data_IF_252022766443
#
_entry.id   IF_252022766443
#
_cell.length_a   1.000
_cell.length_b   1.000
_cell.length_c   1.000
_cell.angle_alpha   90.00
_cell.angle_beta   90.00
_cell.angle_gamma   90.00
#
_symmetry.space_group_name_H-M   'P 1'
#
loop_
_entity.id
_entity.type
_entity.pdbx_description
1 polymer ?
#
# COMPACT_ATOMS: atom_id res chain seq x y z
N UNK A 1 -3.16 10.21 19.72
CA UNK A 1 -3.64 9.37 18.08
C UNK A 1 -3.92 9.95 17.42
N UNK A 2 -2.53 10.68 16.33
CA UNK A 2 -3.26 11.48 14.83
C UNK A 2 -4.16 10.42 14.43
N UNK A 3 -4.81 10.81 13.91
CA UNK A 3 -5.86 10.65 12.92
C UNK A 3 -5.21 10.12 11.71
N UNK A 4 -3.91 9.05 10.99
CA UNK A 4 -3.81 8.95 10.21
C UNK A 4 -4.35 8.71 8.87
N UNK A 5 -4.88 9.49 7.72
CA UNK A 5 -6.04 9.15 6.69
C UNK A 5 -5.14 8.13 6.02
N UNK A 6 -5.76 6.87 6.03
CA UNK A 6 -5.38 5.46 5.31
C UNK A 6 -6.36 5.34 4.26
N UNK A 7 -5.96 4.89 2.69
CA UNK A 7 -6.56 4.20 2.15
C UNK A 7 -6.16 2.77 1.62
N UNK A 8 -6.70 1.78 1.10
CA UNK A 8 -6.26 0.50 0.53
C UNK A 8 -6.18 0.35 -0.89
N UNK A 9 -5.31 -0.07 -1.52
CA UNK A 9 -5.39 -0.81 -2.81
C UNK A 9 -5.39 -2.31 -2.60
N UNK A 10 -6.18 -3.07 -3.07
CA UNK A 10 -5.82 -4.52 -3.04
C UNK A 10 -6.42 -5.40 -4.17
N UNK A 11 -6.48 -6.60 -4.12
CA UNK A 11 -6.51 -7.34 -5.07
C UNK A 11 -5.75 -8.39 -5.69
N UNK A 12 -5.96 -9.61 -6.33
CA UNK A 12 -5.69 -10.59 -6.94
C UNK A 12 -4.02 -10.51 -7.13
N UNK A 13 -2.98 -11.11 -7.94
CA UNK A 13 -1.97 -11.24 -8.15
C UNK A 13 -2.12 -10.74 -9.79
N UNK A 14 -1.44 -9.72 -10.27
CA UNK A 14 -1.13 -9.19 -11.80
C UNK A 14 -3.01 -8.65 -11.81
N UNK A 15 -3.15 -8.26 -10.77
CA UNK A 15 -4.58 -7.03 -11.40
C UNK A 15 -3.99 -5.73 -11.59
N UNK A 16 -2.85 -5.25 -11.38
CA UNK A 16 -2.72 -4.04 -11.49
C UNK A 16 -2.48 -2.86 -10.21
N UNK A 17 -2.35 -3.32 -9.19
CA UNK A 17 -2.38 -2.65 -7.39
C UNK A 17 -0.94 -2.36 -7.50
N UNK A 18 0.11 -2.49 -7.84
CA UNK A 18 1.39 -1.45 -8.09
C UNK A 18 1.39 -0.31 -8.88
N UNK A 19 1.24 -0.63 -10.25
CA UNK A 19 0.40 0.55 -11.54
C UNK A 19 -0.07 1.88 -10.99
N UNK A 20 -1.40 1.08 -10.17
CA UNK A 20 -2.51 2.27 -9.77
C UNK A 20 -1.33 3.24 -8.66
N UNK A 21 -1.38 2.03 -7.63
CA UNK A 21 -0.55 2.67 -6.66
C UNK A 21 0.40 4.29 -7.14
N UNK A 22 1.74 3.57 -7.91
CA UNK A 22 2.11 4.73 -8.54
C UNK A 22 1.96 5.77 -8.92
N UNK A 23 0.56 5.68 -9.60
CA UNK A 23 0.33 6.53 -10.45
C UNK A 23 -0.57 7.33 -9.77
N UNK A 24 -1.06 6.60 -8.70
CA UNK A 24 -2.20 7.72 -7.45
C UNK A 24 -0.74 8.86 -6.63
N UNK A 25 -0.20 7.74 -6.20
CA UNK A 25 1.29 8.92 -5.38
C UNK A 25 1.36 9.39 -6.66
N UNK A 26 1.94 10.02 -7.53
CA UNK A 26 2.55 10.97 -8.80
C UNK A 26 1.23 11.72 -8.23
N UNK A 27 -0.37 11.65 -9.09
CA UNK A 27 -1.12 12.34 -9.33
C UNK A 27 -1.72 13.03 -7.97
N UNK A 28 -2.12 12.25 -6.58
CA UNK A 28 -1.93 12.98 -5.59
C UNK A 28 -0.62 13.84 -4.75
N UNK A 29 0.14 13.39 -4.96
CA UNK A 29 1.29 14.41 -4.50
C UNK A 29 1.50 15.70 -6.04
N UNK A 30 1.16 15.84 -6.91
CA UNK A 30 1.20 16.83 -7.93
C UNK A 30 0.03 17.57 -7.39
N UNK A 31 -0.86 17.40 -6.62
CA UNK A 31 -2.25 18.32 -5.67
C UNK A 31 -1.52 18.68 -5.08
N UNK A 32 -0.36 18.84 -4.32
CA UNK A 32 0.42 19.51 -3.18
C UNK A 32 -0.17 18.60 -1.85
N UNK A 33 -0.57 17.41 -2.22
CA UNK A 33 -1.23 16.62 -1.05
C UNK A 33 0.30 15.61 -0.28
N UNK A 34 0.93 15.43 0.95
CA UNK A 34 1.92 14.08 1.21
C UNK A 34 1.44 12.94 1.33
N UNK A 35 2.20 12.09 0.67
CA UNK A 35 1.71 10.56 0.50
C UNK A 35 2.93 9.98 0.77
N UNK A 36 2.66 9.24 1.93
CA UNK A 36 3.59 7.70 2.28
C UNK A 36 2.49 6.72 1.72
N UNK A 37 3.78 5.74 1.23
CA UNK A 37 2.96 4.33 1.24
C UNK A 37 3.54 3.09 2.01
N UNK A 38 2.36 2.28 2.35
CA UNK A 38 2.97 0.78 2.87
C UNK A 38 2.68 -0.47 2.27
N UNK A 39 2.95 -1.34 1.93
CA UNK A 39 2.96 -2.11 1.04
C UNK A 39 3.36 -3.54 2.06
N UNK A 40 2.19 -4.67 2.09
CA UNK A 40 2.55 -5.62 2.63
C UNK A 40 2.89 -6.52 1.42
N UNK A 41 4.25 -7.70 1.95
CA UNK A 41 4.93 -8.42 1.54
C UNK A 41 4.66 -9.86 1.73
N UNK A 42 4.56 -10.57 0.45
CA UNK A 42 4.00 -12.25 0.96
C UNK A 42 4.79 -12.92 1.09
N UNK A 43 5.85 -12.43 0.63
CA UNK A 43 7.23 -13.73 1.26
C UNK A 43 8.55 -12.38 1.45
N UNK A 44 9.20 -12.86 2.01
CA UNK A 44 10.73 -12.36 2.69
C UNK A 44 11.27 -11.31 1.59
N UNK A 45 11.91 -10.22 1.85
CA UNK A 45 12.37 -9.35 1.32
C UNK A 45 13.07 -8.81 1.75
N UNK A 46 14.25 -8.38 0.74
CA UNK A 46 15.66 -8.18 1.19
C UNK A 46 15.73 -6.75 0.72
N UNK A 47 15.72 -5.38 1.57
CA UNK A 47 16.49 -4.49 0.77
C UNK A 47 18.09 -3.98 0.92
N UNK A 48 18.98 -5.14 1.43
CA UNK A 48 20.52 -5.15 1.35
C UNK A 48 20.79 -6.36 0.27
N UNK A 49 22.05 -6.25 -0.37
CA UNK A 49 22.92 -7.08 -0.47
C UNK A 49 23.76 -7.99 -0.20
N UNK A 50 23.50 -9.27 -0.32
CA UNK A 50 24.18 -10.25 0.59
C UNK A 50 26.46 -9.52 0.68
N UNK A 51 26.83 -9.61 1.58
CA UNK A 51 28.23 -9.28 1.57
C UNK A 51 28.25 -7.69 2.00
N UNK A 52 27.12 -6.87 2.08
CA UNK A 52 27.66 -5.65 2.60
C UNK A 52 27.40 -5.16 3.76
N UNK A 53 28.00 -4.21 4.34
CA UNK A 53 28.04 -4.19 6.04
C UNK A 53 26.95 -4.21 6.68
N UNK A 54 25.99 -3.27 5.91
CA UNK A 54 24.68 -3.42 6.35
C UNK A 54 23.86 -5.08 6.45
N UNK A 55 24.49 -5.85 5.81
CA UNK A 55 23.68 -6.95 5.92
C UNK A 55 24.81 -8.06 6.64
N UNK A 56 25.92 -7.34 6.67
CA UNK A 56 26.75 -8.28 7.76
C UNK A 56 26.62 -8.18 8.93
N UNK A 57 25.89 -6.63 9.34
CA UNK A 57 25.47 -6.87 10.38
C UNK A 57 24.07 -7.30 10.97
N UNK A 58 23.27 -6.96 10.22
CA UNK A 58 22.10 -8.37 10.38
C UNK A 58 21.95 -9.42 10.76
N UNK A 59 23.53 -10.47 9.91
CA UNK A 59 23.61 -11.66 9.93
C UNK A 59 24.63 -12.06 11.23
N UNK A 60 25.24 -10.46 12.10
CA UNK A 60 26.40 -10.96 13.05
C UNK A 60 25.45 -10.67 14.64
N UNK A 61 23.61 -10.52 13.83
CA UNK A 61 22.53 -10.88 15.18
C UNK A 61 22.21 -9.08 15.59
N UNK A 62 22.54 -8.25 14.69
CA UNK A 62 21.71 -7.31 15.07
C UNK A 62 20.42 -6.90 14.93
N UNK A 63 19.61 -6.56 15.84
CA UNK A 63 18.28 -6.38 15.71
C UNK A 63 17.38 -5.59 15.04
N UNK A 64 18.44 -4.54 14.54
CA UNK A 64 18.09 -3.34 13.59
C UNK A 64 19.25 -2.56 13.56
N UNK A 65 19.07 -2.35 11.73
CA UNK A 65 20.40 -1.86 11.35
C UNK A 65 19.56 -0.44 10.77
N UNK A 66 20.15 0.79 10.81
CA UNK A 66 19.74 2.25 10.44
C UNK A 66 21.06 2.43 9.31
N UNK A 67 20.63 2.38 7.69
CA UNK A 67 21.61 3.31 7.50
C UNK A 67 20.90 4.74 6.78
N UNK A 68 22.17 5.44 7.25
CA UNK A 68 21.91 6.90 6.63
C UNK A 68 23.07 7.64 5.54
N UNK A 69 22.31 8.21 4.86
CA UNK A 69 22.86 8.94 3.95
C UNK A 69 22.38 10.85 4.01
N UNK A 70 22.84 11.36 3.19
CA UNK A 70 22.49 12.68 2.90
C UNK A 70 21.23 12.75 1.63
N UNK A 71 20.69 11.79 1.32
CA UNK A 71 19.76 11.72 0.66
C UNK A 71 18.44 11.24 0.93
N UNK A 72 18.78 9.95 1.67
CA UNK A 72 17.98 8.84 2.31
C UNK A 72 18.44 8.04 3.58
N UNK A 73 17.30 7.65 4.23
CA UNK A 73 17.88 6.44 5.54
C UNK A 73 16.79 5.41 5.46
N UNK A 74 16.99 4.28 6.02
CA UNK A 74 16.24 3.20 6.15
C UNK A 74 16.66 2.41 7.17
N UNK A 75 15.69 2.33 8.34
CA UNK A 75 15.67 0.96 8.90
C UNK A 75 15.33 -0.32 8.77
N UNK A 76 16.30 -1.56 8.76
CA UNK A 76 15.62 -2.53 9.42
C UNK A 76 15.30 -3.21 10.02
N UNK A 77 14.24 -3.36 10.60
CA UNK A 77 14.05 -4.42 11.95
C UNK A 77 14.00 -5.65 11.39
N UNK A 78 14.25 -6.50 12.11
CA UNK A 78 14.62 -7.90 11.96
C UNK A 78 13.83 -8.70 13.24
N UNK A 79 12.59 -9.50 12.50
CA UNK A 79 11.36 -9.88 13.32
C UNK A 79 12.15 -11.01 14.52
N UNK A 80 13.14 -12.25 13.43
CA UNK A 80 13.20 -12.84 14.24
C UNK A 80 12.31 -14.30 14.69
N UNK A 81 11.98 -14.39 15.94
CA UNK A 81 10.94 -14.80 16.42
C UNK A 81 9.93 -14.29 17.51
N UNK A 82 10.14 -12.67 16.56
CA UNK A 82 8.81 -11.86 16.90
C UNK A 82 7.79 -11.99 15.87
N UNK A 83 6.32 -11.74 16.11
CA UNK A 83 5.29 -12.00 15.28
C UNK A 83 5.28 -10.95 14.25
N UNK A 84 4.88 -11.23 13.22
CA UNK A 84 4.66 -10.23 11.90
C UNK A 84 3.88 -8.67 12.77
N UNK A 85 4.27 -7.86 12.73
CA UNK A 85 3.85 -6.52 13.36
C UNK A 85 2.43 -6.36 12.13
N UNK A 86 1.45 -6.02 12.79
CA UNK A 86 -0.42 -5.16 11.94
C UNK A 86 0.22 -4.14 11.41
N UNK A 87 -0.56 -4.01 10.34
CA UNK A 87 -0.72 -2.86 9.84
C UNK A 87 -0.33 -1.42 10.64
N UNK A 88 -1.28 -1.20 11.51
CA UNK A 88 -1.37 -0.36 12.74
C UNK A 88 0.04 -0.33 13.52
N UNK A 89 0.58 -0.99 13.83
CA UNK A 89 1.96 -1.32 14.42
C UNK A 89 3.41 -0.50 13.21
N UNK A 90 2.40 -1.01 12.00
CA UNK A 90 3.69 -0.24 11.16
C UNK A 90 3.71 1.10 10.72
N UNK A 91 2.31 1.75 10.68
CA UNK A 91 1.96 2.60 10.34
C UNK A 91 2.01 4.01 11.41
N UNK A 92 2.53 3.72 12.49
CA UNK A 92 3.07 4.53 13.76
C UNK A 92 4.56 4.61 13.37
N UNK A 93 5.36 4.05 12.74
CA UNK A 93 6.78 4.05 12.15
C UNK A 93 6.93 5.12 11.18
N UNK A 94 5.47 5.48 10.43
CA UNK A 94 5.96 6.18 9.69
C UNK A 94 5.79 8.19 10.04
N UNK A 95 6.89 8.88 9.56
CA UNK A 95 6.60 10.16 9.66
C UNK A 95 5.27 10.36 9.06
N UNK A 96 4.58 11.47 9.93
CA UNK A 96 2.96 12.54 9.55
C UNK A 96 3.38 12.94 7.84
N UNK A 97 2.44 12.37 7.22
CA UNK A 97 2.00 13.08 6.19
C UNK A 97 0.18 12.79 5.70
N UNK A 98 -0.49 13.79 4.95
CA UNK A 98 -1.69 13.71 4.27
C UNK A 98 -2.13 12.27 4.32
N UNK A 99 -1.82 11.63 3.51
CA UNK A 99 -2.19 10.02 3.07
C UNK A 99 -1.17 9.43 3.43
N UNK A 100 -1.84 7.94 3.77
CA UNK A 100 -1.11 6.67 3.45
C UNK A 100 -1.68 6.09 2.53
N UNK A 101 -1.07 5.79 1.39
CA UNK A 101 -1.72 4.66 0.43
C UNK A 101 -0.82 3.06 0.88
N UNK A 102 -1.48 2.10 0.99
CA UNK A 102 -1.61 0.84 1.51
C UNK A 102 -1.90 -0.30 0.38
N UNK A 103 -0.57 -0.66 0.04
CA UNK A 103 -1.03 -2.02 -1.08
C UNK A 103 -1.02 -2.86 -0.29
N UNK A 104 -2.21 -4.54 -0.30
CA UNK A 104 -2.12 -4.98 -0.02
C UNK A 104 -3.05 -5.09 1.67
N UNK A 105 -2.85 -5.89 2.26
CA UNK A 105 -3.84 -6.05 4.06
C UNK A 105 -5.54 -6.46 3.65
N UNK A 106 -5.37 -7.08 2.79
CA UNK A 106 -6.94 -7.67 2.47
C UNK A 106 -7.99 -7.47 3.43
N UNK A 107 -7.34 -8.39 4.38
CA UNK A 107 -8.35 -8.13 5.62
C UNK A 107 -8.53 -7.26 6.85
N UNK A 108 -7.85 -6.36 6.56
CA UNK A 108 -7.22 -5.01 7.28
C UNK A 108 -8.83 -4.08 7.04
N UNK A 109 -9.19 -3.81 8.50
CA UNK A 109 -10.96 -2.97 8.16
C UNK A 109 -10.78 -1.54 7.84
N UNK A 110 -9.66 -0.99 7.39
CA UNK A 110 -9.89 0.01 6.51
C UNK A 110 -10.04 0.43 5.11
N UNK A 111 -10.74 1.72 4.68
CA UNK A 111 -11.35 2.02 3.10
C UNK A 111 -10.70 1.20 2.10
N UNK A 112 -10.98 1.11 0.84
CA UNK A 112 -9.91 0.38 -0.03
C UNK A 112 -10.97 0.51 -1.54
N UNK A 113 -10.06 0.40 -2.30
CA UNK A 113 -10.30 -0.15 -4.14
C UNK A 113 -10.00 -1.40 -4.14
N UNK A 114 -10.78 -2.11 -4.72
CA UNK A 114 -10.09 -3.23 -5.45
C UNK A 114 -10.04 -2.92 -7.05
N UNK A 115 -8.87 -3.21 -7.06
CA UNK A 115 -8.27 -3.48 -8.91
C UNK A 115 -8.52 -5.18 -9.12
N UNK A 116 -8.86 -4.83 -10.77
CA UNK A 116 -9.58 -5.70 -11.35
C UNK A 116 -9.00 -5.87 -12.71
N UNK A 117 -8.79 -7.29 -13.12
CA UNK A 117 -8.28 -7.16 -14.85
C UNK A 117 -9.31 -8.89 -15.31
N UNK A 118 -9.65 -8.62 -16.03
CA UNK A 118 -10.12 -10.21 -16.55
C UNK A 118 -9.35 -10.84 -16.88
N UNK A 119 -8.03 -10.79 -17.66
CA UNK A 119 -7.01 -11.73 -17.71
C UNK A 119 -6.47 -12.20 -16.74
N UNK A 120 -6.97 -11.75 -14.85
CA UNK A 120 -6.12 -12.43 -14.08
C UNK A 120 -7.10 -13.33 -13.60
N UNK A 121 -8.07 -13.60 -13.95
CA UNK A 121 -8.90 -15.12 -14.09
C UNK A 121 -9.48 -15.35 -13.10
N UNK A 122 -9.35 -14.20 -12.01
CA UNK A 122 -9.82 -14.67 -10.16
C UNK A 122 -11.01 -13.79 -10.36
N UNK A 123 -12.46 -14.01 -9.49
CA UNK A 123 -13.60 -13.52 -9.05
C UNK A 123 -13.18 -12.18 -8.23
N UNK A 124 -14.37 -11.21 -8.07
CA UNK A 124 -14.08 -10.01 -7.57
C UNK A 124 -14.04 -10.40 -5.74
N UNK A 125 -13.06 -9.60 -4.80
CA UNK A 125 -13.08 -9.43 -3.45
C UNK A 125 -14.58 -9.04 -3.13
N UNK A 126 -14.73 -7.57 -3.61
CA UNK A 126 -16.09 -6.27 -3.07
C UNK A 126 -16.86 -7.31 -3.01
N UNK A 127 -17.55 -7.83 -3.42
CA UNK A 127 -19.27 -8.39 -2.81
C UNK A 127 -19.11 -8.89 -1.98
N UNK A 128 -17.78 -9.53 -0.92
CA UNK A 128 -17.63 -10.22 0.46
C UNK A 128 -17.40 -9.20 1.12
N UNK A 129 -16.75 -8.20 0.73
CA UNK A 129 -16.03 -6.87 1.71
C UNK A 129 -16.55 -5.70 1.72
N UNK A 130 -17.52 -4.98 2.49
CA UNK A 130 -18.15 -3.72 2.54
C UNK A 130 -17.04 -2.31 2.69
N UNK A 131 -15.74 -2.77 2.91
CA UNK A 131 -14.45 -2.22 3.04
C UNK A 131 -13.58 -1.85 1.62
N UNK A 132 -14.40 -2.51 1.10
CA UNK A 132 -13.90 -2.53 -0.40
C UNK A 132 -14.95 -1.07 -1.17
N UNK A 133 -14.82 0.01 -1.08
CA UNK A 133 -15.45 1.19 -1.57
C UNK A 133 -15.83 1.25 -2.78
N UNK A 134 -14.63 1.04 -3.83
CA UNK A 134 -14.89 0.79 -5.13
C UNK A 134 -14.17 -0.26 -6.28
N UNK A 135 -14.26 -0.43 -6.94
CA UNK A 135 -13.89 -1.07 -7.91
C UNK A 135 -13.14 -0.62 -9.25
N UNK A 136 -11.68 -0.71 -9.56
CA UNK A 136 -11.21 -0.09 -10.50
C UNK A 136 -10.78 -1.52 -11.61
N UNK A 137 -11.52 -1.11 -13.08
CA UNK A 137 -11.23 -2.09 -13.67
C UNK A 137 -10.69 -2.25 -15.08
N UNK A 138 -10.70 -3.33 -15.85
CA UNK A 138 -9.95 -3.06 -17.06
C UNK A 138 -11.07 -3.47 -18.39
N UNK A 139 -12.44 -3.74 -17.37
CA UNK A 139 -13.48 -3.98 -18.31
C UNK A 139 -14.63 -3.30 -17.43
N UNK A 140 -16.21 -3.64 -18.01
CA UNK A 140 -17.44 -3.29 -17.22
C UNK A 140 -17.72 -4.26 -16.08
N UNK A 141 -18.54 -3.17 -15.19
CA UNK A 141 -18.45 -4.20 -14.04
C UNK A 141 -19.95 -3.86 -13.29
N UNK A 142 -20.97 -4.47 -13.47
CA UNK A 142 -21.97 -4.19 -12.51
C UNK A 142 -22.18 -4.36 -11.40
N UNK A 143 -22.07 -3.57 -10.29
CA UNK A 143 -21.65 -3.60 -9.01
C UNK A 143 -22.71 -2.28 -8.33
N UNK A 144 -23.14 -2.63 -6.92
CA UNK A 144 -23.65 -1.88 -5.45
C UNK A 144 -22.83 -0.48 -5.29
N UNK A 145 -21.37 -0.87 -5.77
CA UNK A 145 -20.41 0.18 -5.41
C UNK A 145 -20.32 0.96 -7.18
N UNK A 146 -19.02 1.95 -6.90
CA UNK A 146 -18.32 2.72 -8.26
C UNK A 146 -17.61 1.67 -8.58
N UNK A 147 -17.35 2.03 -9.99
CA UNK A 147 -16.58 1.25 -11.03
C UNK A 147 -16.04 2.35 -12.00
N UNK A 148 -14.42 2.05 -11.55
CA UNK A 148 -13.88 2.96 -12.87
C UNK A 148 -13.02 2.25 -13.82
N UNK A 149 -12.61 2.71 -14.39
CA UNK A 149 -11.73 2.13 -15.41
C UNK A 149 -10.18 2.33 -14.87
N UNK A 150 -9.48 0.82 -15.02
CA UNK A 150 -8.57 0.88 -14.14
C UNK A 150 -7.68 2.02 -14.78
N UNK A 151 -7.48 2.31 -15.93
CA UNK A 151 -6.36 4.29 -15.70
C UNK A 151 -7.23 5.31 -15.28
N UNK A 152 -8.06 5.06 -15.35
CA UNK A 152 -8.60 6.27 -14.81
C UNK A 152 -8.03 6.86 -13.58
N UNK A 153 -6.67 7.51 -13.02
CA UNK A 153 -6.01 7.99 -12.76
C UNK A 153 -6.65 9.10 -11.87
N UNK A 154 -7.22 10.35 -12.53
CA UNK A 154 -7.58 11.47 -11.86
C UNK A 154 -8.82 11.12 -11.42
N UNK A 155 -9.97 10.36 -11.75
CA UNK A 155 -11.21 10.08 -11.05
C UNK A 155 -10.93 9.28 -9.91
N UNK A 156 -10.27 8.14 -10.03
CA UNK A 156 -9.91 7.26 -8.49
C UNK A 156 -9.14 8.03 -7.20
N UNK A 157 -8.69 8.70 -8.02
CA UNK A 157 -7.77 9.99 -6.88
C UNK A 157 -8.90 10.87 -6.53
N UNK A 158 -9.60 11.78 -7.26
CA UNK A 158 -10.80 12.46 -6.82
C UNK A 158 -11.91 11.47 -5.61
N UNK A 159 -12.18 10.14 -6.09
CA UNK A 159 -12.72 9.55 -5.11
C UNK A 159 -11.89 9.37 -3.86
N UNK A 160 -10.93 8.96 -3.86
CA UNK A 160 -9.94 8.48 -2.79
C UNK A 160 -10.19 9.45 -1.61
N UNK A 161 -9.82 10.73 -2.51
CA UNK A 161 -9.80 12.21 -1.58
C UNK A 161 -10.93 12.47 -0.85
N UNK A 162 -12.29 12.42 -1.66
CA UNK A 162 -13.09 12.49 -1.39
C UNK A 162 -13.77 11.66 -0.34
N UNK A 163 -13.24 10.93 -0.29
CA UNK A 163 -13.39 9.56 1.02
C UNK A 163 -12.84 9.87 2.33
N UNK A 164 -11.11 10.46 2.26
CA UNK A 164 -10.60 10.54 3.57
C UNK A 164 -11.20 12.18 3.79
N UNK A 165 -11.68 12.82 3.33
CA UNK A 165 -11.95 14.08 3.98
C UNK A 165 -11.28 15.39 3.44
N UNK A 166 -10.76 15.12 1.52
CA UNK A 166 -10.10 16.54 1.54
C UNK A 166 -11.05 16.73 0.96
#
# INVERSE_FOLDING_TARGET
VRDVRVYGVVGWKNTGKTGLVERLVTEITGRGVSVSTLKHAHHAFDLDQPGRDSHRHRMAGAREVLLGSGKRWALMHELREEPEPGMDELLVRLAPVDLVLVEGYKSAGHAKIETHRAAAGQGLIAPGDATIRAVASDVPLELDRPVFNLDDTGGIANFILSEVGF
#
